data_IF_846108631238
#
_entry.id   IF_846108631238
#
_cell.length_a   1.000
_cell.length_b   1.000
_cell.length_c   1.000
_cell.angle_alpha   90.00
_cell.angle_beta   90.00
_cell.angle_gamma   90.00
#
_symmetry.space_group_name_H-M   'P 1'
#
loop_
_entity.id
_entity.type
_entity.pdbx_description
1 polymer ?
#
# COMPACT_ATOMS: atom_id res chain seq x y z
N UNK A 1 -7.40 -11.13 3.67
CA UNK A 1 -7.62 -10.45 2.49
C UNK A 1 -6.82 -10.77 1.59
N UNK A 2 -5.22 -11.24 2.03
CA UNK A 2 -4.79 -11.55 0.35
C UNK A 2 -4.90 -12.90 -0.43
N UNK A 3 -5.90 -13.72 -0.05
CA UNK A 3 -6.75 -14.79 -0.79
C UNK A 3 -7.61 -14.52 -0.60
N UNK A 4 -8.19 -14.45 -1.71
CA UNK A 4 -9.74 -14.50 -2.20
C UNK A 4 -10.54 -15.90 -2.81
N UNK A 5 -11.83 -16.17 -2.50
CA UNK A 5 -12.87 -16.97 -2.49
C UNK A 5 -14.07 -16.69 -4.02
N UNK A 6 -14.19 -15.14 -3.55
CA UNK A 6 -15.14 -14.68 -4.13
C UNK A 6 -14.77 -12.97 -4.93
N UNK A 7 -15.19 -12.39 -5.35
CA UNK A 7 -15.14 -11.10 -6.19
C UNK A 7 -16.03 -9.93 -5.79
N UNK A 8 -17.62 -10.69 -5.08
CA UNK A 8 -18.30 -9.93 -4.48
C UNK A 8 -18.33 -10.14 -3.14
N UNK A 9 -16.90 -9.49 -2.56
CA UNK A 9 -16.99 -9.64 -0.94
C UNK A 9 -16.88 -8.59 -0.23
N UNK A 10 -16.97 -7.63 -1.06
CA UNK A 10 -17.22 -6.33 0.07
C UNK A 10 -16.14 -5.69 -0.25
N UNK A 11 -15.20 -6.25 -0.95
CA UNK A 11 -13.70 -5.64 -0.80
C UNK A 11 -14.06 -4.57 -1.77
N UNK A 12 -12.86 -3.23 -1.32
CA UNK A 12 -12.47 -1.85 -1.59
C UNK A 12 -11.35 -2.07 -2.20
N UNK A 13 -10.55 -1.95 -3.62
CA UNK A 13 -9.46 -1.62 -4.17
C UNK A 13 -9.54 -0.09 -4.59
N UNK A 14 -8.52 0.14 -3.99
CA UNK A 14 -8.17 1.85 -4.64
C UNK A 14 -6.63 2.08 -4.90
N UNK A 15 -6.42 2.60 -6.03
CA UNK A 15 -4.94 3.03 -7.01
C UNK A 15 -4.47 4.20 -6.52
N UNK A 16 -3.16 3.98 -6.49
CA UNK A 16 -2.08 5.44 -6.11
C UNK A 16 -1.04 5.35 -6.99
N UNK A 17 -1.11 6.93 -7.53
CA UNK A 17 0.46 7.27 -7.82
C UNK A 17 1.36 7.36 -6.74
N UNK A 18 2.63 7.26 -7.22
CA UNK A 18 3.77 7.83 -6.06
C UNK A 18 3.80 9.39 -5.63
N UNK A 19 3.13 9.50 -6.25
CA UNK A 19 2.72 11.28 -5.25
C UNK A 19 1.69 11.38 -4.17
N UNK A 20 1.04 10.18 -4.34
CA UNK A 20 0.22 9.94 -2.61
C UNK A 20 -1.19 10.14 -3.41
N UNK A 21 -1.35 10.60 -4.37
CA UNK A 21 -2.92 10.76 -5.16
C UNK A 21 -3.28 9.44 -5.91
N UNK A 22 -4.59 9.09 -5.88
CA UNK A 22 -5.26 8.63 -6.68
C UNK A 22 -5.02 8.00 -8.20
N UNK A 23 -4.80 6.78 -8.79
CA UNK A 23 -4.01 6.84 -10.22
C UNK A 23 -5.27 6.91 -11.28
N UNK A 24 -5.03 7.91 -12.09
CA UNK A 24 -5.74 8.65 -12.99
C UNK A 24 -5.67 7.98 -14.11
N UNK A 25 -6.86 7.82 -15.33
CA UNK A 25 -6.67 7.03 -16.27
C UNK A 25 -5.19 6.93 -17.01
N UNK A 26 -4.81 8.80 -17.28
CA UNK A 26 -3.90 9.05 -18.20
C UNK A 26 -2.64 8.72 -17.62
N UNK A 27 -2.22 7.85 -16.64
CA UNK A 27 -1.27 7.78 -16.15
C UNK A 27 -0.89 6.18 -15.93
N UNK A 28 -1.73 5.43 -16.77
CA UNK A 28 -1.77 3.66 -16.25
C UNK A 28 -0.52 3.46 -17.79
N UNK A 29 -0.76 4.43 -19.11
CA UNK A 29 0.33 4.53 -19.68
C UNK A 29 1.41 4.64 -19.48
N UNK A 30 2.17 4.87 -18.62
CA UNK A 30 3.49 5.66 -18.50
C UNK A 30 4.17 4.72 -17.93
N UNK A 31 3.66 3.23 -17.34
CA UNK A 31 4.23 2.35 -17.05
C UNK A 31 5.20 2.80 -15.33
N UNK A 32 3.90 3.16 -14.27
CA UNK A 32 4.41 3.61 -13.07
C UNK A 32 4.89 2.80 -12.07
N UNK A 33 5.29 3.60 -10.81
CA UNK A 33 5.60 3.09 -9.34
C UNK A 33 4.26 3.31 -8.99
N UNK A 34 3.49 1.70 -8.60
CA UNK A 34 1.81 2.29 -8.17
C UNK A 34 2.00 1.49 -6.90
N UNK A 35 0.70 2.13 -5.83
CA UNK A 35 0.33 1.79 -4.61
C UNK A 35 -0.88 1.27 -5.13
N UNK A 36 -1.69 0.17 -4.14
CA UNK A 36 -2.93 -0.47 -3.87
C UNK A 36 -3.43 -0.60 -2.91
N UNK A 37 -4.26 -0.10 -2.56
CA UNK A 37 -4.72 -0.43 -1.55
C UNK A 37 -6.52 -1.31 -1.95
N UNK A 38 -6.33 -2.55 -0.42
CA UNK A 38 -7.09 -2.57 -0.54
C UNK A 38 -8.05 -3.15 0.92
N UNK A 39 -9.12 -2.75 0.87
CA UNK A 39 -9.76 -2.81 2.44
C UNK A 39 -10.86 -3.35 2.61
N UNK A 40 -11.35 -4.04 3.41
CA UNK A 40 -12.84 -4.69 3.66
C UNK A 40 -13.41 -3.87 4.95
N UNK A 41 -14.66 -3.19 4.78
CA UNK A 41 -14.92 -2.03 5.70
C UNK A 41 -15.36 -3.32 6.82
N UNK A 42 -16.45 -4.29 5.93
CA UNK A 42 -16.88 -5.04 6.88
C UNK A 42 -16.60 -5.80 8.09
N UNK A 43 -14.90 -5.93 7.96
CA UNK A 43 -14.44 -6.83 9.30
C UNK A 43 -13.08 -5.80 10.04
N UNK A 44 -13.80 -4.38 9.58
CA UNK A 44 -12.47 -3.45 11.17
C UNK A 44 -13.25 -3.76 12.52
N UNK A 45 -14.08 -4.36 12.83
CA UNK A 45 -14.66 -4.26 14.38
C UNK A 45 -13.68 -5.90 14.60
N UNK A 46 -13.08 -6.82 13.59
CA UNK A 46 -12.99 -7.98 13.94
C UNK A 46 -12.01 -7.99 14.40
N UNK A 47 -11.54 -8.69 15.56
CA UNK A 47 -10.01 -8.09 16.39
C UNK A 47 -8.79 -9.41 15.82
N UNK A 48 -7.56 -8.88 15.48
CA UNK A 48 -6.78 -10.02 14.41
C UNK A 48 -7.70 -10.27 13.03
N UNK A 49 -7.80 -9.56 12.62
CA UNK A 49 -8.20 -10.08 11.05
C UNK A 49 -7.85 -8.24 10.81
N UNK A 50 -6.65 -8.62 9.59
CA UNK A 50 -7.05 -7.44 8.53
C UNK A 50 -8.02 -6.96 7.88
N UNK A 51 -8.30 -5.66 7.98
CA UNK A 51 -9.09 -5.16 6.73
C UNK A 51 -8.48 -4.38 6.00
N UNK A 52 -7.35 -3.73 6.70
CA UNK A 52 -6.72 -2.61 5.35
C UNK A 52 -5.40 -3.48 4.98
N UNK A 53 -5.08 -3.06 4.20
CA UNK A 53 -3.72 -3.35 3.23
C UNK A 53 -3.38 -2.25 2.40
N UNK A 54 -2.28 -1.63 2.49
CA UNK A 54 -1.71 -0.93 1.48
C UNK A 54 0.05 -1.54 0.99
N UNK A 55 -0.33 -2.10 -0.34
CA UNK A 55 0.97 -2.50 -0.62
C UNK A 55 1.54 -1.56 -2.14
N UNK A 56 3.00 -1.59 -2.25
CA UNK A 56 3.40 -0.57 -3.41
C UNK A 56 4.58 -1.33 -4.08
N UNK A 57 4.57 -1.17 -5.21
CA UNK A 57 5.34 -1.58 -6.18
C UNK A 57 5.74 -0.61 -7.19
N UNK A 58 7.40 -0.87 -6.88
CA UNK A 58 8.40 -0.22 -7.96
C UNK A 58 9.33 -1.41 -9.02
N UNK A 59 8.55 -1.55 -9.97
CA UNK A 59 9.24 -2.16 -11.24
C UNK A 59 10.68 -1.10 -12.01
N UNK A 60 10.53 -0.37 -11.69
CA UNK A 60 11.43 0.90 -12.06
C UNK A 60 13.00 -0.03 -11.45
N UNK A 61 13.98 0.17 -11.64
CA UNK A 61 15.52 -0.37 -10.74
C UNK A 61 16.07 0.96 -10.23
N UNK A 62 15.43 2.03 -10.56
CA UNK A 62 15.91 3.26 -9.27
C UNK A 62 14.68 3.24 -8.51
N UNK A 63 15.28 3.72 -7.12
CA UNK A 63 14.53 4.39 -5.89
C UNK A 63 13.77 5.55 -6.45
N UNK A 64 12.28 5.39 -5.98
CA UNK A 64 11.16 6.11 -6.36
C UNK A 64 10.38 6.36 -4.77
N UNK A 65 10.96 7.84 -4.27
CA UNK A 65 10.02 8.36 -2.85
C UNK A 65 8.46 8.06 -3.58
N UNK A 66 7.47 7.11 -2.83
CA UNK A 66 6.54 7.18 -2.55
C UNK A 66 5.75 7.66 -1.59
N UNK A 67 4.78 8.83 -1.58
CA UNK A 67 4.05 9.14 -0.97
C UNK A 67 2.84 8.46 -0.25
N UNK A 68 2.80 7.83 1.09
CA UNK A 68 2.24 7.47 1.68
C UNK A 68 0.68 7.68 2.18
N UNK A 69 -0.14 7.78 1.49
CA UNK A 69 -1.41 7.92 1.69
C UNK A 69 -2.05 7.71 3.14
N UNK A 70 -2.38 8.90 3.50
CA UNK A 70 -3.00 8.84 4.94
C UNK A 70 -4.57 8.79 4.89
N UNK A 71 -4.77 7.85 4.86
CA UNK A 71 -6.65 8.01 5.27
C UNK A 71 -6.98 6.81 6.43
N UNK A 72 -8.01 7.34 7.16
CA UNK A 72 -8.67 6.51 8.59
C UNK A 72 -7.90 6.48 9.37
N UNK A 73 -7.42 5.72 10.50
CA UNK A 73 -6.98 6.40 11.77
C UNK A 73 -6.04 5.13 12.31
N UNK A 74 -5.18 5.27 12.84
CA UNK A 74 -3.45 4.24 13.32
C UNK A 74 -2.59 4.82 12.66
N UNK A 75 -2.83 4.88 11.05
CA UNK A 75 -1.24 4.80 10.06
C UNK A 75 -1.37 3.73 9.91
N UNK A 76 -0.30 3.01 9.34
CA UNK A 76 0.51 2.39 8.47
C UNK A 76 1.99 1.55 8.75
N UNK A 77 1.48 0.20 9.71
CA UNK A 77 2.65 -0.65 9.69
C UNK A 77 3.22 -1.19 8.91
N UNK A 78 4.73 -0.87 8.19
CA UNK A 78 5.72 -1.68 7.94
C UNK A 78 5.55 -3.48 7.66
N UNK A 79 4.75 -4.46 6.90
CA UNK A 79 4.48 -5.70 7.78
C UNK A 79 5.52 -6.06 6.88
N UNK A 80 6.07 -6.41 5.44
CA UNK A 80 7.02 -6.74 4.51
C UNK A 80 8.06 -5.99 3.99
N UNK A 81 9.00 -6.21 3.38
CA UNK A 81 9.78 -5.49 2.42
C UNK A 81 10.18 -6.28 1.54
N UNK A 82 10.63 -6.47 0.36
CA UNK A 82 12.02 -7.03 -0.69
C UNK A 82 12.92 -6.09 -0.34
N UNK A 83 12.86 -4.77 0.14
CA UNK A 83 14.32 -3.53 0.13
C UNK A 83 15.21 -4.65 1.40
N UNK A 84 16.49 -4.62 0.70
CA UNK A 84 17.58 -5.06 1.76
C UNK A 84 17.87 -3.94 2.75
N UNK A 85 17.59 -2.46 2.71
CA UNK A 85 17.52 -1.39 3.03
C UNK A 85 16.71 -0.87 4.41
N UNK A 86 15.54 -1.38 4.45
CA UNK A 86 13.78 -1.29 5.17
C UNK A 86 13.62 -1.96 5.93
N UNK A 87 13.24 -1.61 7.24
CA UNK A 87 12.96 -2.54 8.41
C UNK A 87 11.80 -2.39 8.35
N UNK A 88 11.01 -3.88 8.74
CA UNK A 88 9.96 -3.92 9.22
C UNK A 88 9.64 -3.86 10.43
N UNK A 89 8.57 -3.76 10.51
CA UNK A 89 8.02 -3.31 11.88
C UNK A 89 7.83 -1.70 12.43
N UNK A 90 8.27 -0.73 11.01
CA UNK A 90 8.36 1.09 11.15
C UNK A 90 6.90 1.14 11.03
N UNK A 91 6.34 2.01 11.77
CA UNK A 91 4.89 2.86 12.08
C UNK A 91 5.27 4.09 11.38
N UNK A 92 4.54 4.20 10.13
CA UNK A 92 4.29 5.64 9.44
C UNK A 92 2.77 6.16 10.01
N UNK A 93 3.08 7.03 10.89
CA UNK A 93 1.33 8.12 11.67
C UNK A 93 1.64 9.05 11.27
N UNK A 94 2.28 9.96 10.09
CA UNK A 94 2.17 11.03 9.21
C UNK A 94 2.79 10.82 8.27
N UNK A 95 1.73 11.88 7.42
CA UNK A 95 2.22 11.68 5.61
C UNK A 95 3.81 12.01 5.56
N UNK A 96 4.31 11.08 4.72
CA UNK A 96 6.13 10.64 4.58
C UNK A 96 6.16 10.54 3.15
N UNK A 97 7.31 10.63 2.67
CA UNK A 97 8.05 9.91 1.67
C UNK A 97 8.30 8.61 2.01
N UNK A 98 8.11 7.53 1.45
CA UNK A 98 8.84 6.06 2.35
C UNK A 98 9.65 5.89 0.69
N UNK A 99 10.90 5.35 1.00
CA UNK A 99 11.77 5.43 0.24
C UNK A 99 11.79 3.89 -0.59
N UNK A 100 11.27 4.19 -1.73
CA UNK A 100 10.56 2.55 -2.25
C UNK A 100 11.95 1.80 -3.88
N UNK A 101 12.65 1.17 -2.87
CA UNK A 101 13.54 0.61 -3.88
C UNK A 101 13.60 0.34 -5.37
N UNK A 102 14.48 0.32 -6.18
CA UNK A 102 13.86 -0.54 -7.84
C UNK A 102 13.86 -1.78 -7.16
N UNK A 103 12.94 -2.69 -8.62
CA UNK A 103 12.09 -3.80 -8.11
C UNK A 103 12.09 -4.57 -7.00
N UNK A 104 11.49 -3.46 -5.98
CA UNK A 104 10.61 -3.95 -5.05
C UNK A 104 9.12 -3.59 -4.68
N UNK A 105 8.67 -4.58 -3.58
CA UNK A 105 7.31 -4.50 -3.02
C UNK A 105 7.36 -3.75 -1.75
N UNK A 106 6.72 -3.52 -1.24
CA UNK A 106 6.36 -3.22 0.42
C UNK A 106 4.99 -3.17 0.69
N UNK A 107 4.68 -3.71 1.56
CA UNK A 107 3.02 -4.20 2.32
C UNK A 107 3.01 -3.64 3.71
N UNK A 108 2.50 -3.22 3.96
CA UNK A 108 1.53 -2.08 4.81
C UNK A 108 0.47 -2.52 5.59
N UNK A 109 0.01 -2.91 6.43
CA UNK A 109 -1.29 -2.74 6.92
C UNK A 109 -1.49 -2.21 7.94
N UNK A 110 -2.78 -1.66 8.57
CA UNK A 110 -3.38 -0.79 9.90
C UNK A 110 -2.81 -1.32 10.87
N UNK A 111 -2.07 -0.68 12.32
CA UNK A 111 -1.73 -1.23 13.66
C UNK A 111 -2.47 -2.42 14.00
#
# INVERSE_FOLDING_TARGET
LLRRENWRDGMVIEWFNAGGGYQQPEQWDEGSTLGVYIGRPDLETEEGIWHDVLMLFNPFEGNVPFRIPQFGEGGWVLELTTSDTANEGVVITKEKDFELEGRSIALFRRP
#
